data_IF_619780258053
#
_entry.id   IF_619780258053
#
_cell.length_a   1.000
_cell.length_b   1.000
_cell.length_c   1.000
_cell.angle_alpha   90.00
_cell.angle_beta   90.00
_cell.angle_gamma   90.00
#
_symmetry.space_group_name_H-M   'P 1'
#
loop_
_entity.id
_entity.type
_entity.pdbx_description
1 polymer ?
#
# COMPACT_ATOMS: atom_id res chain seq x y z
N UNK A 1 29.41 139.93 -14.12
CA UNK A 1 30.43 139.21 -13.35
C UNK A 1 30.16 138.20 -13.31
N UNK A 2 30.93 136.97 -13.96
CA UNK A 2 30.61 135.73 -14.53
C UNK A 2 31.42 134.81 -13.46
N UNK A 3 31.44 133.89 -12.69
CA UNK A 3 31.60 132.90 -11.96
C UNK A 3 31.68 131.56 -12.76
N UNK A 4 33.06 131.22 -13.42
CA UNK A 4 32.71 130.02 -13.88
C UNK A 4 33.06 128.85 -12.27
N UNK A 5 31.93 127.70 -12.89
CA UNK A 5 32.22 126.41 -11.75
C UNK A 5 32.85 125.68 -12.50
N UNK A 6 33.91 124.99 -11.99
CA UNK A 6 34.48 123.65 -12.80
C UNK A 6 33.82 122.33 -12.18
N UNK A 7 34.01 121.65 -13.24
CA UNK A 7 33.16 120.62 -12.82
C UNK A 7 34.38 119.22 -12.57
N UNK A 8 34.37 118.74 -11.75
CA UNK A 8 35.85 117.42 -11.55
C UNK A 8 35.18 115.94 -11.88
N UNK A 9 35.08 115.58 -12.85
CA UNK A 9 34.39 113.85 -13.24
C UNK A 9 34.85 112.93 -11.80
N UNK A 10 34.11 112.49 -11.34
CA UNK A 10 34.17 111.25 -10.49
C UNK A 10 35.02 110.27 -10.98
N UNK A 11 35.94 109.81 -10.57
CA UNK A 11 36.13 108.63 -10.85
C UNK A 11 35.53 107.27 -10.25
N UNK A 12 35.05 106.37 -11.24
CA UNK A 12 34.03 105.61 -10.83
C UNK A 12 35.01 103.78 -10.37
N UNK A 13 34.96 103.09 -9.23
CA UNK A 13 35.56 102.41 -8.93
C UNK A 13 36.27 101.23 -10.05
N UNK A 14 37.14 100.51 -9.96
CA UNK A 14 37.69 99.83 -11.19
C UNK A 14 36.56 98.40 -10.81
N UNK A 15 36.07 97.92 -11.57
CA UNK A 15 35.68 96.28 -11.55
C UNK A 15 36.36 95.95 -11.27
N UNK A 16 36.41 94.65 -10.20
CA UNK A 16 37.22 93.42 -9.64
C UNK A 16 36.98 92.17 -10.81
N UNK A 17 37.94 92.16 -11.18
CA UNK A 17 37.42 90.71 -12.23
C UNK A 17 37.76 90.24 -11.54
N UNK A 18 36.98 89.24 -11.42
CA UNK A 18 36.46 87.85 -11.05
C UNK A 18 37.21 86.87 -11.75
N UNK A 19 38.58 86.17 -10.82
CA UNK A 19 39.20 85.16 -11.74
C UNK A 19 38.52 84.04 -12.40
N UNK A 20 38.43 83.65 -13.27
CA UNK A 20 37.24 82.44 -13.59
C UNK A 20 38.43 81.17 -13.56
N UNK A 21 38.48 80.32 -12.56
CA UNK A 21 39.14 78.86 -12.38
C UNK A 21 39.15 78.98 -13.53
N UNK A 22 40.66 78.51 -13.81
CA UNK A 22 41.35 78.36 -14.75
C UNK A 22 41.37 76.42 -15.08
N UNK A 23 40.17 75.87 -14.65
CA UNK A 23 39.94 74.93 -15.11
C UNK A 23 41.46 74.18 -16.08
N UNK A 24 42.12 73.58 -15.84
CA UNK A 24 43.51 73.26 -17.15
C UNK A 24 42.85 72.20 -17.70
N UNK A 25 42.57 72.37 -19.84
CA UNK A 25 42.02 71.18 -20.42
C UNK A 25 42.50 70.48 -20.33
N UNK A 26 43.95 70.01 -19.91
CA UNK A 26 44.33 68.86 -19.55
C UNK A 26 43.31 68.13 -18.26
N UNK A 27 43.31 69.02 -17.58
CA UNK A 27 42.65 67.62 -16.02
C UNK A 27 41.37 67.61 -16.59
N UNK A 28 40.79 68.17 -17.40
CA UNK A 28 39.13 67.93 -18.00
C UNK A 28 39.51 66.11 -18.91
N UNK A 29 40.64 66.71 -19.71
CA UNK A 29 40.63 65.69 -20.88
C UNK A 29 40.87 64.29 -19.75
N UNK A 30 42.05 64.58 -18.98
CA UNK A 30 42.15 63.19 -18.50
C UNK A 30 41.00 62.25 -17.15
N UNK A 31 40.12 63.76 -16.60
CA UNK A 31 39.35 62.80 -16.17
C UNK A 31 38.19 62.22 -17.25
N UNK A 32 37.83 63.17 -18.34
CA UNK A 32 36.91 62.02 -19.50
C UNK A 32 37.61 61.21 -19.66
N UNK A 33 39.03 60.95 -20.40
CA UNK A 33 39.64 59.94 -20.71
C UNK A 33 39.73 58.75 -19.75
N UNK A 34 39.69 59.09 -17.89
CA UNK A 34 39.45 57.98 -17.20
C UNK A 34 37.98 57.29 -17.01
N UNK A 35 36.94 58.10 -17.07
CA UNK A 35 35.36 57.92 -17.31
C UNK A 35 35.21 57.12 -18.48
N UNK A 36 35.99 57.27 -19.88
CA UNK A 36 35.67 56.50 -20.89
C UNK A 36 36.54 55.17 -21.17
N UNK A 37 37.50 54.96 -20.62
CA UNK A 37 38.15 53.66 -20.15
C UNK A 37 37.50 52.95 -19.08
N UNK A 38 37.20 53.42 -18.09
CA UNK A 38 35.99 52.76 -17.33
C UNK A 38 34.95 52.54 -17.76
N UNK A 39 34.16 52.69 -18.94
CA UNK A 39 33.03 52.53 -19.55
C UNK A 39 33.54 51.46 -20.07
N UNK A 40 34.33 51.69 -21.18
CA UNK A 40 34.98 51.08 -21.82
C UNK A 40 35.57 49.10 -21.29
N UNK A 41 35.83 49.25 -19.99
CA UNK A 41 35.70 48.35 -18.70
C UNK A 41 34.59 47.36 -18.52
N UNK A 42 33.65 48.27 -18.40
CA UNK A 42 32.16 47.94 -17.61
C UNK A 42 31.33 47.18 -19.15
N UNK A 43 32.02 47.63 -20.83
CA UNK A 43 31.21 47.40 -21.76
C UNK A 43 32.10 46.01 -22.17
N UNK A 44 33.42 45.56 -22.14
CA UNK A 44 34.29 45.02 -21.98
C UNK A 44 34.10 43.58 -21.46
N UNK A 45 33.59 43.78 -20.03
CA UNK A 45 33.15 43.12 -18.58
C UNK A 45 31.87 42.62 -19.09
N UNK A 46 30.81 43.48 -19.91
CA UNK A 46 29.58 43.21 -20.21
C UNK A 46 29.70 41.77 -21.71
N UNK A 47 30.01 42.61 -22.32
CA UNK A 47 30.45 41.04 -23.29
C UNK A 47 31.35 39.79 -22.75
N UNK A 48 32.23 40.24 -22.52
CA UNK A 48 32.45 38.99 -21.71
C UNK A 48 31.54 38.22 -21.01
N UNK A 49 30.70 38.46 -20.19
CA UNK A 49 29.19 37.74 -19.33
C UNK A 49 28.33 37.46 -20.17
N UNK A 50 28.35 38.32 -21.32
CA UNK A 50 27.18 37.24 -22.02
C UNK A 50 27.88 36.79 -23.19
N UNK A 51 28.97 36.80 -23.50
CA UNK A 51 29.13 35.83 -24.82
C UNK A 51 30.36 34.79 -24.07
N UNK A 52 31.30 34.63 -23.38
CA UNK A 52 32.36 33.51 -22.92
C UNK A 52 31.67 33.10 -21.50
N UNK A 53 30.59 33.59 -20.36
CA UNK A 53 30.52 33.06 -19.24
C UNK A 53 29.05 33.18 -19.41
N UNK A 54 28.28 32.98 -20.24
CA UNK A 54 26.97 33.05 -20.51
C UNK A 54 26.57 31.56 -20.02
N UNK A 55 27.12 30.78 -20.34
CA UNK A 55 26.28 29.39 -20.43
C UNK A 55 26.41 29.03 -18.56
N UNK A 56 28.29 29.10 -17.94
CA UNK A 56 28.03 29.03 -16.86
C UNK A 56 27.16 29.71 -15.81
N UNK A 57 26.83 31.32 -16.33
CA UNK A 57 26.33 31.78 -15.46
C UNK A 57 24.91 31.47 -15.54
N UNK A 58 24.62 31.32 -16.94
CA UNK A 58 22.84 30.54 -17.15
C UNK A 58 22.75 29.07 -16.31
N UNK A 59 24.08 28.07 -16.12
CA UNK A 59 23.86 27.16 -15.57
C UNK A 59 23.88 27.56 -14.21
N UNK A 60 24.44 28.48 -13.59
CA UNK A 60 24.06 28.23 -12.00
C UNK A 60 23.34 29.49 -12.00
N UNK A 61 22.69 29.90 -12.63
CA UNK A 61 21.29 30.47 -12.26
C UNK A 61 20.12 29.06 -12.46
N UNK A 62 19.91 28.48 -13.35
CA UNK A 62 18.90 27.56 -13.51
C UNK A 62 19.13 26.58 -12.67
N UNK A 63 20.26 26.13 -12.15
CA UNK A 63 20.59 25.58 -10.99
C UNK A 63 20.00 25.64 -9.75
N UNK A 64 19.74 27.05 -9.54
CA UNK A 64 19.16 28.02 -8.28
C UNK A 64 17.69 27.78 -8.05
N UNK A 65 17.06 28.27 -9.11
CA UNK A 65 15.45 28.31 -9.63
C UNK A 65 14.81 27.11 -10.25
N UNK A 66 15.70 26.70 -11.25
CA UNK A 66 14.41 24.95 -11.64
C UNK A 66 15.06 24.02 -10.50
N UNK A 67 13.59 23.25 -10.87
CA UNK A 67 13.20 22.14 -9.96
C UNK A 67 12.75 21.16 -10.77
N UNK A 68 13.05 19.73 -10.73
CA UNK A 68 12.53 19.18 -11.19
C UNK A 68 11.27 18.48 -9.98
N UNK A 69 9.98 18.82 -10.19
CA UNK A 69 8.80 18.55 -9.43
C UNK A 69 8.38 16.90 -9.70
N UNK A 70 8.23 16.06 -8.34
CA UNK A 70 7.60 15.13 -8.75
C UNK A 70 6.09 15.25 -8.90
N UNK A 71 5.31 14.46 -10.20
CA UNK A 71 4.05 14.39 -10.42
C UNK A 71 3.34 13.47 -9.76
N UNK A 72 2.90 13.03 -8.78
CA UNK A 72 2.64 11.77 -7.78
C UNK A 72 1.46 11.01 -8.66
N UNK A 73 1.48 9.97 -9.19
CA UNK A 73 0.87 8.57 -9.73
C UNK A 73 -0.63 8.60 -8.74
N UNK A 74 -1.89 8.69 -8.99
CA UNK A 74 -2.79 7.71 -8.33
C UNK A 74 -2.70 6.33 -8.02
N UNK A 75 -3.12 5.78 -6.91
CA UNK A 75 -2.48 4.35 -7.06
C UNK A 75 -4.18 3.61 -7.68
N UNK A 76 -4.24 2.97 -8.57
CA UNK A 76 -5.83 2.41 -8.45
C UNK A 76 -6.65 2.12 -7.81
N UNK A 77 -7.89 1.94 -7.55
CA UNK A 77 -8.90 1.94 -6.98
C UNK A 77 -9.06 0.82 -6.55
N UNK A 78 -9.36 -0.50 -6.14
CA UNK A 78 -9.87 -1.23 -5.48
C UNK A 78 -11.68 -1.57 -5.08
N UNK A 79 -12.38 -2.06 -6.34
CA UNK A 79 -13.34 -2.10 -5.16
C UNK A 79 -14.39 -4.05 -5.30
N UNK A 80 -15.05 -4.60 -4.90
CA UNK A 80 -16.01 -5.35 -4.55
C UNK A 80 -16.45 -5.50 -6.02
N UNK A 81 -17.28 -6.82 -6.30
CA UNK A 81 -17.63 -7.34 -7.46
C UNK A 81 -18.66 -6.35 -8.15
N UNK A 82 -19.70 -5.44 -7.02
CA UNK A 82 -20.44 -4.76 -7.97
C UNK A 82 -20.31 -3.42 -7.67
N UNK A 83 -18.64 -2.85 -7.28
CA UNK A 83 -18.53 -1.39 -7.54
C UNK A 83 -18.31 -0.77 -6.10
N UNK A 84 -18.69 -1.77 -5.15
CA UNK A 84 -18.56 -0.94 -3.65
C UNK A 84 -16.96 -1.03 -3.82
N UNK A 85 -16.50 0.80 -3.32
CA UNK A 85 -15.19 0.97 -2.86
C UNK A 85 -14.55 0.45 -1.92
N UNK A 86 -13.19 -0.52 -1.78
CA UNK A 86 -12.70 -1.03 -0.68
C UNK A 86 -11.63 -0.48 -0.19
N UNK A 87 -10.64 0.12 -1.20
CA UNK A 87 -9.37 0.72 -1.15
C UNK A 87 -9.27 2.28 -2.41
N UNK A 88 -9.03 3.31 -1.99
CA UNK A 88 -9.12 4.75 -2.80
C UNK A 88 -7.92 5.56 -2.15
N UNK A 89 -6.98 5.91 -3.05
CA UNK A 89 -6.48 7.36 -2.72
C UNK A 89 -7.01 8.70 -2.76
N UNK A 90 -7.15 9.23 -1.31
CA UNK A 90 -7.45 9.93 -1.22
C UNK A 90 -6.62 11.73 -0.88
N UNK A 91 -7.24 12.97 -1.70
CA UNK A 91 -6.08 14.11 -1.36
C UNK A 91 -5.91 14.50 -0.03
N UNK A 92 -4.88 14.72 0.40
CA UNK A 92 -4.63 14.98 1.75
C UNK A 92 -3.26 15.89 1.86
N UNK A 93 -2.92 16.39 2.87
CA UNK A 93 -1.88 17.83 2.76
C UNK A 93 -1.19 17.30 4.07
N UNK A 94 0.24 17.44 3.70
CA UNK A 94 1.42 17.15 4.65
C UNK A 94 2.22 18.47 5.62
N UNK A 95 2.59 18.05 6.53
CA UNK A 95 2.65 19.55 6.86
C UNK A 95 4.01 19.19 7.52
N UNK A 96 5.54 20.53 6.90
CA UNK A 96 6.20 20.15 6.91
C UNK A 96 6.71 21.66 7.55
N UNK A 97 7.95 22.03 8.08
CA UNK A 97 8.66 23.53 8.87
C UNK A 97 9.82 23.35 8.14
N UNK A 98 10.43 24.69 7.54
CA UNK A 98 11.46 25.43 7.14
C UNK A 98 12.89 26.24 8.28
N UNK A 99 13.16 25.13 9.63
CA UNK A 99 13.73 25.98 10.59
C UNK A 99 15.13 27.11 10.58
N UNK A 100 15.46 26.81 9.06
CA UNK A 100 16.77 27.50 8.90
C UNK A 100 15.80 28.86 8.22
N UNK A 101 14.71 29.06 8.12
CA UNK A 101 14.27 30.48 7.64
C UNK A 101 13.54 30.90 8.83
N UNK A 102 13.30 30.47 10.04
CA UNK A 102 12.48 30.35 11.31
C UNK A 102 13.42 31.70 11.90
N UNK A 103 13.22 32.90 12.17
CA UNK A 103 13.37 34.10 12.53
C UNK A 103 13.19 33.70 14.00
N UNK A 104 12.03 33.60 14.83
CA UNK A 104 11.27 33.45 15.81
C UNK A 104 10.84 32.03 16.26
N UNK A 105 10.56 31.32 17.00
CA UNK A 105 9.76 30.06 17.99
C UNK A 105 8.78 30.14 17.75
N UNK A 106 7.55 29.54 17.11
CA UNK A 106 6.09 29.74 17.26
C UNK A 106 6.07 29.98 19.26
N UNK A 107 5.44 30.81 19.28
CA UNK A 107 4.61 31.02 20.83
C UNK A 107 4.14 29.70 21.68
N UNK A 108 4.37 29.71 23.04
CA UNK A 108 4.01 28.53 23.59
C UNK A 108 2.48 28.07 23.33
N UNK A 109 1.65 28.63 23.29
CA UNK A 109 0.11 28.69 22.92
C UNK A 109 0.01 28.55 21.35
N UNK A 110 0.62 28.39 20.35
CA UNK A 110 0.88 28.12 19.28
C UNK A 110 1.48 26.49 19.07
N UNK A 111 2.27 26.08 20.00
CA UNK A 111 2.98 25.03 20.10
C UNK A 111 2.49 23.91 20.45
N UNK A 112 1.35 24.38 21.32
CA UNK A 112 0.47 23.34 22.63
C UNK A 112 -0.78 22.98 21.78
N UNK A 113 -0.96 24.29 20.48
CA UNK A 113 -2.45 24.10 19.73
C UNK A 113 -1.94 23.13 18.70
N UNK A 114 -0.66 23.36 18.49
CA UNK A 114 -0.03 22.28 17.17
C UNK A 114 0.31 21.40 17.57
N UNK A 115 0.49 20.68 19.10
CA UNK A 115 1.25 19.45 19.03
C UNK A 115 -0.77 18.73 19.43
N UNK A 116 -1.40 19.55 19.89
CA UNK A 116 -2.54 18.52 20.17
C UNK A 116 -3.49 18.58 18.87
N UNK A 117 -3.48 19.16 17.88
CA UNK A 117 -4.22 19.03 16.14
C UNK A 117 -3.07 18.10 15.63
N UNK A 118 -1.70 18.12 15.76
CA UNK A 118 -1.13 17.31 15.11
C UNK A 118 -0.94 15.62 15.51
N UNK A 119 -1.48 14.99 16.50
CA UNK A 119 -0.90 14.49 17.57
C UNK A 119 0.80 14.04 17.95
N UNK A 120 1.46 15.17 18.20
CA UNK A 120 2.55 14.98 17.98
C UNK A 120 3.60 16.01 19.44
N UNK A 121 4.17 15.09 20.45
CA UNK A 121 4.41 15.52 21.56
C UNK A 121 4.93 17.02 21.47
N UNK A 122 4.75 17.82 22.55
CA UNK A 122 5.11 19.05 22.30
C UNK A 122 6.67 19.41 22.72
N UNK A 123 7.37 18.74 23.32
CA UNK A 123 8.98 18.25 23.41
C UNK A 123 9.44 18.00 22.15
N UNK A 124 9.09 17.41 21.35
CA UNK A 124 9.17 16.74 19.67
C UNK A 124 9.04 17.57 18.99
N UNK A 125 8.32 18.75 18.93
CA UNK A 125 7.83 19.58 17.95
C UNK A 125 8.77 20.51 18.18
N UNK A 126 9.57 20.77 19.60
CA UNK A 126 10.22 21.71 19.95
C UNK A 126 11.54 21.54 19.44
N UNK A 127 11.83 19.91 19.54
CA UNK A 127 13.07 19.38 19.02
C UNK A 127 13.80 19.31 17.47
N UNK A 128 12.08 19.39 16.16
CA UNK A 128 12.19 19.26 15.13
C UNK A 128 12.32 21.22 14.80
N UNK A 129 12.07 21.76 15.53
CA UNK A 129 12.30 23.47 15.16
C UNK A 129 13.28 24.05 15.66
N UNK A 130 14.21 23.40 16.36
CA UNK A 130 15.22 23.88 17.26
C UNK A 130 16.58 23.65 16.09
N UNK A 131 16.35 23.07 15.06
CA UNK A 131 17.48 22.45 14.52
C UNK A 131 17.21 23.44 12.96
N UNK A 132 17.77 24.78 13.12
CA UNK A 132 18.29 26.25 12.56
C UNK A 132 19.07 25.44 11.16
N UNK A 133 19.91 24.54 11.29
CA UNK A 133 20.43 24.03 9.95
C UNK A 133 19.98 23.20 8.78
N UNK A 134 18.56 22.84 9.06
CA UNK A 134 17.79 22.43 7.92
C UNK A 134 17.01 23.21 7.52
N UNK A 135 16.65 22.69 6.15
CA UNK A 135 15.33 23.61 5.33
C UNK A 135 14.56 22.52 5.31
N UNK A 136 14.41 21.55 5.95
CA UNK A 136 13.07 20.58 5.93
C UNK A 136 12.93 19.46 7.01
N UNK A 137 11.96 19.67 7.58
CA UNK A 137 11.43 18.83 8.36
C UNK A 137 10.30 18.52 8.49
N UNK A 138 9.60 17.17 8.05
CA UNK A 138 8.12 16.61 8.75
C UNK A 138 8.16 16.96 9.74
N UNK A 139 6.83 17.71 10.23
CA UNK A 139 5.83 17.75 10.97
C UNK A 139 4.81 16.54 11.33
N UNK A 140 4.08 16.73 10.46
CA UNK A 140 2.88 15.45 10.40
C UNK A 140 2.68 15.11 8.82
N UNK A 141 2.77 14.04 8.60
CA UNK A 141 2.14 13.86 7.12
C UNK A 141 0.74 13.08 6.82
N UNK A 142 0.13 13.82 5.88
CA UNK A 142 -1.30 12.72 5.48
C UNK A 142 -2.12 13.39 7.16
N UNK A 143 -2.34 14.82 6.71
CA UNK A 143 -3.24 14.92 7.87
C UNK A 143 -4.44 15.07 7.82
N UNK A 144 -5.13 14.71 8.41
CA UNK A 144 -6.87 14.92 8.28
C UNK A 144 -7.25 16.52 7.61
N UNK A 145 -8.06 16.50 6.27
CA UNK A 145 -8.18 17.73 5.94
C UNK A 145 -8.63 18.98 6.90
N UNK A 146 -9.25 18.80 7.62
CA UNK A 146 -9.98 19.00 8.92
C UNK A 146 -8.98 19.82 9.63
N UNK A 147 -8.21 18.75 9.93
CA UNK A 147 -6.78 19.30 10.98
C UNK A 147 -5.83 20.08 9.92
N UNK A 148 -5.55 19.88 8.80
CA UNK A 148 -4.69 21.18 7.90
C UNK A 148 -5.37 22.11 8.00
N UNK A 149 -6.81 22.49 7.76
CA UNK A 149 -7.75 24.04 7.92
C UNK A 149 -7.10 24.22 9.33
N UNK A 150 -7.25 23.98 10.21
CA UNK A 150 -7.33 24.54 11.83
C UNK A 150 -5.76 24.59 12.06
N UNK A 151 -4.57 24.14 11.48
CA UNK A 151 -3.28 24.12 11.62
C UNK A 151 -2.85 25.40 10.97
N UNK A 152 -3.51 25.58 9.43
CA UNK A 152 -3.55 27.15 8.65
C UNK A 152 -4.20 27.94 9.50
N UNK A 153 -5.07 28.01 9.99
CA UNK A 153 -5.29 29.03 10.58
C UNK A 153 -4.48 29.53 11.95
N UNK A 154 -3.85 29.02 12.48
CA UNK A 154 -2.75 29.03 13.85
C UNK A 154 -1.67 30.41 13.12
N UNK A 155 -1.42 30.67 11.42
CA UNK A 155 -1.00 31.17 10.93
C UNK A 155 0.56 31.04 11.19
N UNK A 156 1.16 30.01 11.21
CA UNK A 156 2.39 29.89 11.83
C UNK A 156 3.63 29.93 10.45
N UNK A 157 4.27 31.26 10.39
CA UNK A 157 5.53 31.07 9.86
C UNK A 157 6.57 30.00 9.32
N UNK A 158 6.81 29.96 8.32
CA UNK A 158 7.74 28.80 7.96
C UNK A 158 7.26 27.08 7.95
N UNK A 159 5.98 27.57 8.14
CA UNK A 159 5.35 25.90 8.06
C UNK A 159 4.88 25.84 6.64
N UNK A 160 4.70 25.23 6.06
CA UNK A 160 4.36 24.79 4.90
C UNK A 160 3.59 23.51 4.32
N UNK A 161 2.55 23.61 3.61
CA UNK A 161 1.68 22.34 3.54
C UNK A 161 1.86 21.80 1.73
N UNK A 162 1.68 20.45 1.90
CA UNK A 162 2.44 19.94 0.42
C UNK A 162 1.17 18.77 0.71
N UNK A 163 0.71 18.97 -1.06
CA UNK A 163 -0.43 17.74 -1.54
C UNK A 163 0.16 16.61 -1.44
N UNK A 164 -0.52 15.75 -0.67
CA UNK A 164 -0.10 13.84 -1.08
C UNK A 164 -1.48 13.48 -1.11
N UNK A 165 -1.01 12.48 -1.76
CA UNK A 165 -2.28 11.41 -1.21
C UNK A 165 -1.76 9.98 -0.43
N UNK A 166 -3.59 9.75 0.05
CA UNK A 166 -3.62 8.64 1.21
C UNK A 166 -4.21 7.87 0.90
N UNK A 167 -3.72 6.57 1.15
CA UNK A 167 -4.71 5.53 1.09
C UNK A 167 -5.74 5.47 2.09
N UNK A 168 -7.02 5.07 1.57
CA UNK A 168 -7.91 5.09 2.65
C UNK A 168 -8.98 3.87 2.35
N UNK A 169 -9.22 3.10 3.28
CA UNK A 169 -9.91 1.77 3.18
C UNK A 169 -11.28 2.23 3.79
N UNK A 170 -12.65 2.18 3.19
CA UNK A 170 -13.74 2.77 3.74
C UNK A 170 -14.59 1.78 4.92
N UNK A 171 -14.24 0.45 4.06
CA UNK A 171 -14.50 -0.47 4.87
C UNK A 171 -14.06 -1.05 6.22
N UNK A 172 -12.98 -0.61 7.14
CA UNK A 172 -12.23 -0.57 7.88
C UNK A 172 -12.05 -2.22 8.04
N UNK A 173 -11.87 -2.42 9.09
CA UNK A 173 -11.27 -4.19 9.42
C UNK A 173 -12.57 -5.42 8.54
N UNK A 174 -13.43 -4.97 8.13
CA UNK A 174 -14.09 -6.22 6.89
C UNK A 174 -13.21 -6.34 6.33
N UNK A 175 -12.57 -5.83 5.30
CA UNK A 175 -11.44 -6.10 4.51
C UNK A 175 -10.17 -6.43 4.73
N UNK A 176 -9.82 -5.90 5.87
CA UNK A 176 -8.43 -5.90 6.24
C UNK A 176 -7.62 -6.89 6.12
N UNK A 177 -7.89 -7.93 5.79
CA UNK A 177 -7.31 -8.99 6.27
C UNK A 177 -6.50 -9.71 4.19
N UNK A 178 -7.78 -9.31 3.47
CA UNK A 178 -8.10 -9.67 2.33
C UNK A 178 -7.08 -8.33 1.36
N UNK A 179 -7.41 -7.27 1.89
CA UNK A 179 -6.97 -5.66 1.22
C UNK A 179 -5.06 -5.59 1.39
N UNK A 180 -5.43 -5.89 2.93
CA UNK A 180 -4.01 -5.38 3.39
C UNK A 180 -4.00 -3.85 3.43
N UNK A 181 -3.04 -3.07 3.71
CA UNK A 181 -2.63 -1.94 3.61
C UNK A 181 -1.21 -1.49 3.07
N UNK A 182 -1.11 -0.13 3.01
CA UNK A 182 0.01 0.46 2.03
C UNK A 182 0.82 1.36 3.56
N UNK A 183 2.25 1.37 3.12
CA UNK A 183 3.38 2.23 3.95
C UNK A 183 2.42 4.02 3.76
N UNK A 184 3.19 4.66 4.06
CA UNK A 184 2.75 6.29 4.06
C UNK A 184 3.28 6.71 2.59
N UNK A 185 3.96 5.76 1.52
CA UNK A 185 4.38 6.48 0.74
C UNK A 185 3.75 5.52 -0.55
N UNK A 186 2.42 5.16 0.14
CA UNK A 186 1.45 3.91 -0.88
C UNK A 186 2.06 2.81 -1.61
N UNK A 187 3.03 2.29 -1.15
CA UNK A 187 3.94 1.24 -1.02
C UNK A 187 2.97 0.21 -0.43
N UNK A 188 2.57 -0.55 -1.14
CA UNK A 188 1.95 -2.28 -0.74
C UNK A 188 2.52 -3.05 0.22
N UNK A 189 1.98 -3.75 1.59
CA UNK A 189 2.95 -4.03 2.58
C UNK A 189 2.20 -5.18 2.69
N UNK A 190 0.81 -5.44 2.78
CA UNK A 190 0.07 -7.09 2.99
C UNK A 190 -1.22 -6.90 2.47
N UNK A 191 -1.33 -8.68 2.55
CA UNK A 191 -2.64 -8.52 1.36
C UNK A 191 -2.33 -8.43 -0.19
N UNK A 192 -3.72 -8.06 -0.89
CA UNK A 192 -3.68 -7.51 -2.34
C UNK A 192 -3.26 -6.53 -2.47
N UNK A 193 -2.94 -5.72 -1.74
CA UNK A 193 -1.96 -3.86 -1.80
C UNK A 193 -0.55 -4.69 -2.27
N UNK A 194 0.07 -5.54 -1.26
CA UNK A 194 1.40 -6.16 -1.79
C UNK A 194 1.47 -6.85 -2.95
N UNK A 195 0.74 -7.89 -2.68
CA UNK A 195 0.25 -8.83 -4.26
C UNK A 195 0.21 -8.27 -5.57
N UNK A 196 -1.04 -7.12 -5.57
CA UNK A 196 -0.90 -6.38 -6.97
C UNK A 196 -0.03 -4.60 -6.82
N UNK A 197 0.71 -5.13 -6.47
CA UNK A 197 1.61 -3.62 -6.35
C UNK A 197 1.49 -3.24 -7.80
N UNK A 198 2.52 -3.74 -8.45
CA UNK A 198 2.66 -3.42 -9.77
C UNK A 198 1.63 -3.29 -10.57
N UNK A 199 0.34 -3.43 -10.59
CA UNK A 199 -0.91 -3.32 -10.97
C UNK A 199 -1.12 -1.80 -10.33
N UNK A 200 -1.80 -1.86 -8.92
CA UNK A 200 -1.86 -0.90 -8.35
C UNK A 200 -1.28 0.75 -8.42
N UNK A 201 0.37 0.47 -8.48
CA UNK A 201 0.99 1.19 -8.32
C UNK A 201 1.17 2.47 -9.83
N UNK A 202 1.11 3.33 -9.76
CA UNK A 202 1.30 3.77 -11.03
C UNK A 202 3.03 4.01 -10.99
N UNK A 203 3.14 4.63 -12.25
CA UNK A 203 4.00 5.44 -12.50
C UNK A 203 4.34 6.99 -12.40
N UNK A 204 5.16 7.34 -11.40
CA UNK A 204 5.15 9.08 -10.98
C UNK A 204 5.53 10.02 -12.24
N UNK A 205 4.78 11.21 -12.48
CA UNK A 205 5.35 11.66 -13.75
C UNK A 205 6.70 13.10 -12.86
N UNK A 206 7.27 13.59 -14.17
CA UNK A 206 8.14 14.76 -13.38
C UNK A 206 7.52 16.39 -14.19
N UNK A 207 7.16 17.29 -13.73
CA UNK A 207 7.60 18.36 -14.45
C UNK A 207 8.76 19.63 -13.83
N UNK A 208 9.74 20.46 -15.00
CA UNK A 208 10.16 21.37 -14.47
C UNK A 208 9.65 22.19 -14.25
N UNK A 209 9.72 22.95 -13.23
CA UNK A 209 9.13 24.09 -12.73
C UNK A 209 10.66 24.86 -12.18
N UNK A 210 10.13 26.53 -12.11
CA UNK A 210 10.59 27.54 -12.05
C UNK A 210 9.77 27.70 -10.50
N UNK A 211 10.79 27.96 -9.17
CA UNK A 211 11.00 28.06 -7.78
C UNK A 211 10.91 29.48 -7.39
N UNK A 212 10.28 30.26 -6.82
CA UNK A 212 11.06 31.52 -6.45
C UNK A 212 12.06 31.53 -4.90
N UNK A 213 12.52 32.29 -4.13
CA UNK A 213 13.28 32.27 -3.13
C UNK A 213 12.49 31.60 -2.10
N UNK A 214 11.36 31.73 -1.86
CA UNK A 214 10.24 31.21 -0.86
C UNK A 214 10.01 29.77 -1.16
N UNK A 215 10.32 29.17 -2.41
CA UNK A 215 9.92 27.84 -2.77
C UNK A 215 8.58 27.69 -3.51
N UNK A 216 7.78 29.00 -3.68
CA UNK A 216 6.96 29.04 -4.94
C UNK A 216 7.20 28.57 -6.15
N UNK A 217 5.92 28.24 -6.97
CA UNK A 217 6.36 28.30 -8.45
C UNK A 217 5.87 29.24 -9.10
N UNK A 218 6.63 29.66 -10.04
CA UNK A 218 6.47 30.65 -10.30
C UNK A 218 5.95 30.68 -11.84
N UNK A 219 6.60 29.41 -12.46
CA UNK A 219 6.17 29.41 -13.95
C UNK A 219 6.47 27.56 -14.35
N UNK A 220 5.95 26.85 -14.93
CA UNK A 220 6.27 25.66 -16.08
C UNK A 220 6.95 25.91 -16.96
N UNK A 221 8.29 25.16 -16.90
CA UNK A 221 8.81 25.12 -18.00
C UNK A 221 8.67 23.69 -18.87
N UNK A 222 9.13 23.89 -20.39
CA UNK A 222 8.60 22.99 -21.53
C UNK A 222 10.02 22.52 -21.50
N UNK A 223 10.13 21.45 -21.01
CA UNK A 223 11.25 20.44 -21.14
C UNK A 223 11.08 18.64 -21.49
N UNK A 224 12.35 18.30 -22.08
CA UNK A 224 12.16 16.97 -22.58
C UNK A 224 11.82 15.80 -20.88
N UNK A 225 12.31 16.51 -20.16
CA UNK A 225 12.00 16.09 -18.60
C UNK A 225 10.64 15.72 -18.26
N UNK A 226 9.90 16.61 -18.74
CA UNK A 226 8.29 16.57 -18.53
C UNK A 226 7.51 15.29 -18.88
N UNK A 227 7.25 14.67 -17.68
CA UNK A 227 6.72 13.44 -17.92
C UNK A 227 5.12 13.25 -17.37
N UNK A 228 4.09 13.46 -17.74
CA UNK A 228 2.61 12.96 -17.27
C UNK A 228 2.78 11.79 -16.26
N UNK A 229 1.92 12.01 -15.75
CA UNK A 229 1.94 10.78 -13.93
C UNK A 229 1.36 9.74 -15.05
N UNK A 230 1.63 8.46 -14.84
CA UNK A 230 0.29 7.46 -14.91
C UNK A 230 -0.21 6.82 -13.81
N UNK A 231 -1.40 6.87 -14.06
CA UNK A 231 -2.16 6.06 -12.74
C UNK A 231 -2.34 4.60 -12.69
N UNK A 232 -2.50 4.09 -11.40
CA UNK A 232 -2.04 2.76 -11.47
C UNK A 232 -3.58 2.19 -11.87
N UNK A 233 -3.48 0.96 -12.36
CA UNK A 233 -5.09 -0.08 -12.81
C UNK A 233 -6.04 -0.18 -11.67
N UNK A 234 -6.80 0.07 -11.84
CA UNK A 234 -8.32 -0.13 -11.26
C UNK A 234 -8.61 -2.06 -11.27
N UNK A 235 -8.85 -2.51 -9.44
CA UNK A 235 -8.94 -3.46 -9.59
C UNK A 235 -10.26 -4.23 -9.02
N UNK A 236 -11.14 -4.94 -10.10
CA UNK A 236 -12.61 -5.44 -9.09
C UNK A 236 -12.41 -6.65 -8.87
N UNK A 237 -12.25 -7.10 -7.63
CA UNK A 237 -12.29 -8.08 -6.91
C UNK A 237 -13.57 -8.94 -7.21
N UNK A 238 -13.70 -10.26 -6.96
CA UNK A 238 -14.38 -11.14 -6.89
C UNK A 238 -15.77 -10.92 -5.39
N UNK A 239 -14.79 -10.24 -4.63
CA UNK A 239 -15.81 -10.44 -2.75
C UNK A 239 -16.87 -9.46 -3.30
N UNK A 240 -17.90 -10.29 -2.66
CA UNK A 240 -19.01 -9.51 -2.37
C UNK A 240 -19.34 -8.75 -1.21
N UNK A 241 -19.25 -7.28 -0.98
CA UNK A 241 -20.00 -6.78 0.24
C UNK A 241 -20.42 -6.99 0.83
N UNK A 242 -22.31 -7.59 0.83
CA UNK A 242 -23.27 -8.27 1.28
C UNK A 242 -22.50 -9.33 2.17
N UNK A 243 -22.09 -10.67 1.14
CA UNK A 243 -21.60 -11.62 1.56
C UNK A 243 -20.52 -11.29 2.64
N UNK A 244 -19.68 -10.50 2.46
CA UNK A 244 -18.55 -10.78 3.64
C UNK A 244 -19.13 -9.96 5.02
N UNK A 245 -19.63 -8.78 4.34
CA UNK A 245 -20.23 -8.18 5.98
C UNK A 245 -21.16 -9.18 6.88
N UNK A 246 -21.61 -10.43 6.21
CA UNK A 246 -22.54 -11.22 6.85
C UNK A 246 -21.44 -12.44 7.32
N UNK A 247 -20.73 -13.22 6.65
CA UNK A 247 -19.63 -13.97 7.05
C UNK A 247 -19.03 -13.80 8.41
N UNK A 248 -18.42 -11.79 8.17
CA UNK A 248 -17.73 -11.34 9.15
C UNK A 248 -18.82 -11.15 10.68
N UNK A 249 -20.01 -10.84 10.23
CA UNK A 249 -20.77 -10.34 12.09
C UNK A 249 -21.07 -11.95 12.48
N UNK A 250 -21.12 -12.79 11.63
CA UNK A 250 -21.62 -13.83 11.39
C UNK A 250 -20.35 -14.91 12.74
N UNK A 251 -19.44 -14.75 12.01
CA UNK A 251 -17.60 -15.21 12.82
C UNK A 251 -17.56 -14.98 13.73
N UNK A 252 -17.69 -13.71 14.66
CA UNK A 252 -17.33 -12.86 15.42
C UNK A 252 -18.15 -13.31 16.61
N UNK A 253 -19.67 -13.48 16.18
CA UNK A 253 -21.07 -13.71 17.14
C UNK A 253 -20.19 -15.47 17.40
N UNK A 254 -19.91 -15.93 16.79
CA UNK A 254 -19.42 -17.69 16.54
C UNK A 254 -18.08 -17.23 18.03
N UNK A 255 -17.16 -16.85 17.22
CA UNK A 255 -15.70 -16.82 18.15
C UNK A 255 -16.21 -16.18 19.44
N UNK A 256 -16.95 -15.03 19.71
CA UNK A 256 -17.85 -14.91 21.21
C UNK A 256 -18.16 -15.78 21.73
N UNK A 257 -19.12 -16.22 21.45
CA UNK A 257 -20.36 -16.95 22.02
C UNK A 257 -19.35 -18.49 22.12
N UNK A 258 -18.07 -19.21 21.42
CA UNK A 258 -17.74 -20.27 22.03
C UNK A 258 -16.29 -19.91 22.63
N UNK A 259 -15.72 -18.83 23.01
CA UNK A 259 -14.90 -17.95 23.56
C UNK A 259 -13.64 -18.35 22.90
N UNK A 260 -13.59 -18.77 21.78
CA UNK A 260 -12.40 -19.21 21.01
C UNK A 260 -11.25 -17.99 20.51
N UNK A 261 -10.50 -18.51 20.56
CA UNK A 261 -9.04 -17.22 20.26
C UNK A 261 -8.67 -17.02 19.19
N UNK A 262 -9.09 -17.77 17.95
CA UNK A 262 -9.59 -16.50 16.40
C UNK A 262 -10.70 -17.62 15.58
N UNK A 263 -11.53 -16.75 14.44
CA UNK A 263 -11.79 -17.48 13.99
C UNK A 263 -11.96 -17.23 12.12
N UNK A 264 -12.06 -18.33 11.44
CA UNK A 264 -12.01 -17.80 9.67
C UNK A 264 -13.03 -18.31 9.17
N UNK A 265 -13.65 -17.32 7.87
CA UNK A 265 -14.49 -18.70 7.63
C UNK A 265 -14.48 -17.91 5.76
N UNK A 266 -14.50 -18.72 4.82
CA UNK A 266 -14.40 -18.47 3.41
C UNK A 266 -15.49 -19.09 2.63
N UNK A 267 -16.09 -18.55 1.78
CA UNK A 267 -16.93 -18.61 1.03
C UNK A 267 -16.38 -18.29 -0.72
N UNK A 268 -16.72 -19.73 -1.41
CA UNK A 268 -16.38 -19.49 -2.74
C UNK A 268 -17.93 -19.23 -3.47
N UNK A 269 -17.95 -19.49 -5.16
CA UNK A 269 -18.58 -19.63 -5.96
C UNK A 269 -18.08 -20.88 -6.63
N UNK A 270 -19.11 -22.06 -5.89
CA UNK A 270 -18.56 -23.53 -6.60
C UNK A 270 -18.82 -23.52 -7.83
N UNK A 271 -19.18 -23.05 -9.09
CA UNK A 271 -18.59 -22.65 -10.17
C UNK A 271 -17.71 -22.17 -10.77
N UNK A 272 -17.07 -21.01 -10.40
CA UNK A 272 -16.07 -20.02 -10.87
C UNK A 272 -14.75 -20.26 -9.84
N UNK A 273 -14.88 -20.57 -8.68
CA UNK A 273 -13.79 -20.95 -7.73
C UNK A 273 -13.51 -19.20 -7.53
N UNK A 274 -14.23 -18.37 -7.12
CA UNK A 274 -14.05 -17.14 -7.24
C UNK A 274 -14.41 -16.80 -5.65
N UNK A 275 -13.96 -15.92 -5.51
CA UNK A 275 -14.01 -16.06 -3.52
C UNK A 275 -14.39 -14.72 -3.32
N UNK A 276 -15.75 -15.27 -2.81
CA UNK A 276 -16.95 -14.21 -2.09
C UNK A 276 -17.20 -13.61 -1.50
N UNK A 277 -16.10 -14.53 -0.11
CA UNK A 277 -16.23 -13.60 1.12
C UNK A 277 -14.29 -14.76 1.98
N UNK A 278 -14.12 -13.78 2.39
CA UNK A 278 -12.59 -14.63 3.15
C UNK A 278 -12.85 -13.44 4.34
N UNK A 279 -13.30 -14.16 5.93
CA UNK A 279 -13.19 -13.48 7.08
C UNK A 279 -11.73 -13.86 8.28
N UNK A 280 -11.53 -12.90 8.46
CA UNK A 280 -10.84 -13.51 10.44
C UNK A 280 -11.34 -12.68 11.17
N UNK A 281 -10.90 -13.73 12.21
CA UNK A 281 -10.96 -12.48 13.76
C UNK A 281 -10.11 -13.57 14.40
N UNK A 282 -9.70 -12.17 15.71
CA UNK A 282 -9.29 -10.91 15.40
C UNK A 282 -8.95 -10.28 14.25
N UNK A 283 -9.67 -8.67 14.01
CA UNK A 283 -9.44 -8.21 12.94
C UNK A 283 -9.15 -7.34 13.12
N UNK A 284 -8.36 -6.04 11.97
CA UNK A 284 -7.58 -4.76 12.35
C UNK A 284 -8.13 -3.22 11.38
N UNK A 285 -7.56 -2.22 11.93
CA UNK A 285 -8.06 -1.46 11.06
C UNK A 285 -6.94 -0.93 10.29
N UNK A 286 -7.04 -1.48 8.91
CA UNK A 286 -5.96 -0.94 7.52
C UNK A 286 -5.95 0.46 7.28
N UNK A 287 -6.46 1.64 7.87
CA UNK A 287 -6.16 2.93 8.38
C UNK A 287 -4.92 3.37 9.51
N UNK A 288 -4.92 2.46 9.97
CA UNK A 288 -4.10 2.53 11.40
C UNK A 288 -3.31 1.13 11.43
N UNK A 289 -2.34 0.30 11.05
CA UNK A 289 -1.86 -0.68 10.93
C UNK A 289 -0.80 -1.08 11.83
N UNK A 290 -0.19 -0.30 12.17
CA UNK A 290 0.49 0.39 13.35
C UNK A 290 -0.08 -0.14 14.81
N UNK A 291 -1.31 0.17 14.87
CA UNK A 291 -1.79 -0.58 16.02
C UNK A 291 -2.21 -1.98 16.91
N UNK A 292 -2.03 -2.84 15.20
CA UNK A 292 -2.29 -4.17 15.36
C UNK A 292 -1.13 -5.21 15.46
N UNK A 293 -1.12 -5.64 16.51
CA UNK A 293 0.15 -6.60 16.66
C UNK A 293 0.05 -7.70 15.15
N UNK A 294 0.72 -8.91 15.04
CA UNK A 294 1.36 -9.34 13.70
C UNK A 294 0.06 -10.16 13.72
N UNK A 295 -0.43 -11.21 14.99
CA UNK A 295 -1.59 -11.87 15.17
C UNK A 295 -2.79 -11.59 14.01
N UNK A 296 -2.85 -9.98 15.31
CA UNK A 296 -4.19 -9.69 14.29
C UNK A 296 -3.96 -9.30 13.03
N UNK A 297 -3.43 -9.49 12.58
CA UNK A 297 -3.48 -8.86 10.87
C UNK A 297 -3.06 -10.30 10.41
N UNK A 298 -2.42 -11.23 10.88
CA UNK A 298 -2.98 -12.91 10.02
C UNK A 298 -3.75 -13.27 9.52
N UNK A 299 -3.53 -13.00 7.94
CA UNK A 299 -4.41 -13.67 7.26
C UNK A 299 -4.59 -15.29 7.53
N UNK A 300 -5.62 -16.02 8.18
CA UNK A 300 -5.90 -17.36 8.80
C UNK A 300 -6.07 -18.21 7.74
N UNK A 301 -6.88 -17.56 7.01
CA UNK A 301 -7.59 -18.82 6.21
C UNK A 301 -6.86 -19.09 5.15
N UNK A 302 -5.57 -18.28 5.00
CA UNK A 302 -4.14 -18.51 3.62
C UNK A 302 -3.04 -19.18 4.18
N UNK A 303 -2.81 -18.24 5.54
CA UNK A 303 -1.13 -19.40 5.85
C UNK A 303 -1.21 -20.32 7.28
N UNK A 304 -2.54 -20.30 8.22
CA UNK A 304 -2.60 -21.13 9.23
C UNK A 304 -2.79 -22.51 8.00
N UNK A 305 -2.23 -23.72 8.56
CA UNK A 305 -2.49 -25.29 8.40
C UNK A 305 -3.43 -25.54 9.18
N UNK A 306 -4.45 -26.57 9.00
CA UNK A 306 -5.25 -27.26 10.24
C UNK A 306 -4.95 -28.64 9.24
N UNK A 307 -5.36 -29.92 10.51
CA UNK A 307 -5.76 -30.97 9.73
C UNK A 307 -7.47 -30.91 9.70
N UNK A 308 -7.57 -31.37 8.47
CA UNK A 308 -9.38 -31.09 8.28
C UNK A 308 -10.43 -31.96 8.94
N UNK A 309 -9.63 -33.05 9.47
CA UNK A 309 -10.91 -33.96 10.32
C UNK A 309 -11.83 -34.62 9.25
N UNK A 310 -12.83 -34.77 9.76
CA UNK A 310 -13.89 -35.55 8.91
C UNK A 310 -14.26 -34.71 8.06
N UNK A 311 -14.12 -33.28 7.81
CA UNK A 311 -14.34 -32.74 6.22
C UNK A 311 -13.08 -33.66 5.13
N UNK A 312 -12.59 -34.69 5.15
CA UNK A 312 -11.83 -35.14 4.73
C UNK A 312 -12.60 -36.15 3.48
N UNK A 313 -13.43 -36.93 4.58
CA UNK A 313 -13.81 -37.99 3.94
C UNK A 313 -15.01 -37.92 3.05
N UNK A 314 -15.66 -36.67 2.80
CA UNK A 314 -16.47 -36.78 1.11
C UNK A 314 -15.98 -37.29 0.01
N UNK A 315 -14.45 -36.43 0.51
CA UNK A 315 -13.42 -37.23 -0.99
C UNK A 315 -12.98 -38.62 -0.88
N UNK A 316 -12.52 -38.89 -0.23
CA UNK A 316 -12.20 -40.42 -0.16
C UNK A 316 -13.50 -41.05 -0.24
N UNK A 317 -14.75 -41.03 -0.17
CA UNK A 317 -15.98 -41.81 -0.48
C UNK A 317 -16.04 -41.61 -1.87
N UNK A 318 -15.82 -40.44 -2.13
CA UNK A 318 -16.15 -39.99 -3.77
C UNK A 318 -15.17 -40.63 -4.72
N UNK A 319 -13.70 -40.73 -4.36
CA UNK A 319 -12.61 -41.65 -4.81
C UNK A 319 -13.29 -43.20 -5.31
N UNK A 320 -13.59 -43.26 -4.38
CA UNK A 320 -14.15 -44.95 -4.10
C UNK A 320 -15.04 -45.35 -4.97
N UNK A 321 -16.40 -44.31 -5.11
CA UNK A 321 -17.40 -44.30 -5.74
C UNK A 321 -16.95 -44.37 -7.09
N UNK A 322 -15.92 -43.29 -7.57
CA UNK A 322 -15.44 -43.06 -8.96
C UNK A 322 -14.55 -44.16 -9.63
N UNK A 323 -13.66 -44.45 -8.98
CA UNK A 323 -13.63 -45.70 -8.94
C UNK A 323 -14.09 -47.52 -9.35
N UNK A 324 -15.48 -46.85 -8.84
CA UNK A 324 -15.87 -48.43 -9.36
C UNK A 324 -15.74 -49.37 -7.98
N UNK A 325 -14.65 -48.98 -6.87
CA UNK A 325 -14.24 -49.69 -5.93
C UNK A 325 -15.36 -50.47 -4.58
N UNK A 326 -16.61 -49.04 -4.61
CA UNK A 326 -17.51 -49.47 -4.16
C UNK A 326 -19.02 -48.94 -4.61
N UNK A 327 -20.06 -48.87 -3.94
CA UNK A 327 -21.45 -48.49 -4.13
C UNK A 327 -22.41 -47.83 -3.23
N UNK A 328 -23.01 -47.37 -3.42
CA UNK A 328 -23.90 -46.90 -2.44
C UNK A 328 -24.43 -47.52 -1.14
N UNK A 329 -24.61 -48.65 -1.61
CA UNK A 329 -25.87 -49.52 -0.92
C UNK A 329 -25.08 -50.72 -0.49
N UNK A 330 -23.45 -50.81 -0.87
CA UNK A 330 -22.69 -51.27 0.04
C UNK A 330 -22.85 -51.15 1.35
N UNK A 331 -22.97 -52.31 1.63
CA UNK A 331 -22.85 -52.61 3.94
C UNK A 331 -21.37 -53.15 4.21
N UNK A 332 -20.75 -51.84 4.70
CA UNK A 332 -19.51 -52.24 5.23
C UNK A 332 -19.83 -52.31 7.07
N UNK A 333 -18.83 -53.56 7.55
CA UNK A 333 -19.01 -53.86 8.41
C UNK A 333 -17.86 -52.59 9.57
N UNK A 334 -18.85 -52.01 10.28
CA UNK A 334 -18.06 -50.52 11.19
C UNK A 334 -17.86 -50.79 12.58
N UNK A 335 -17.25 -51.79 13.07
CA UNK A 335 -17.25 -52.38 14.16
C UNK A 335 -15.57 -51.66 14.14
N UNK A 336 -14.98 -51.38 15.57
CA UNK A 336 -13.65 -51.46 15.23
C UNK A 336 -12.58 -52.48 15.25
N UNK A 337 -11.62 -52.03 14.69
CA UNK A 337 -10.66 -52.91 13.90
C UNK A 337 -8.78 -52.13 14.76
N UNK A 338 -8.12 -53.13 14.50
CA UNK A 338 -6.89 -52.90 14.58
C UNK A 338 -6.27 -53.08 13.18
N UNK A 339 -5.38 -51.77 13.49
CA UNK A 339 -4.30 -52.08 11.98
C UNK A 339 -2.50 -51.97 12.63
N UNK A 340 -2.23 -53.24 13.15
CA UNK A 340 -1.01 -53.03 13.72
C UNK A 340 -1.25 -53.21 15.25
N UNK A 341 -0.76 -52.48 16.31
CA UNK A 341 -1.13 -51.86 17.68
C UNK A 341 -2.11 -50.97 17.51
N UNK A 342 -2.74 -50.41 16.24
CA UNK A 342 -3.32 -48.91 16.56
C UNK A 342 -4.96 -49.39 16.69
N UNK A 343 -5.83 -48.99 17.03
CA UNK A 343 -7.04 -49.17 17.15
C UNK A 343 -7.49 -48.16 16.05
N UNK A 344 -8.76 -48.29 15.25
CA UNK A 344 -9.41 -47.50 14.18
C UNK A 344 -10.75 -48.10 15.11
N UNK A 345 -11.52 -46.61 15.07
CA UNK A 345 -13.19 -46.67 16.18
C UNK A 345 -13.71 -45.26 15.86
N UNK A 346 -14.79 -45.30 16.05
CA UNK A 346 -15.93 -44.26 15.91
C UNK A 346 -15.99 -43.62 17.00
N UNK A 347 -16.89 -42.52 17.44
CA UNK A 347 -17.21 -42.11 18.31
C UNK A 347 -18.49 -43.01 18.75
N UNK A 348 -19.51 -43.38 17.51
CA UNK A 348 -20.63 -43.99 18.70
C UNK A 348 -20.52 -45.29 17.52
N UNK A 349 -20.46 -46.52 17.91
CA UNK A 349 -20.30 -48.06 17.09
C UNK A 349 -21.35 -48.15 16.59
N UNK A 350 -21.76 -48.34 15.10
CA UNK A 350 -22.92 -49.44 14.46
C UNK A 350 -21.82 -50.42 14.08
N UNK A 351 -22.94 -51.46 14.03
CA UNK A 351 -22.13 -52.95 13.42
C UNK A 351 -21.94 -52.65 11.83
N UNK A 352 -22.75 -52.01 10.75
CA UNK A 352 -22.57 -52.13 10.08
C UNK A 352 -23.32 -51.23 9.28
N UNK A 353 -22.67 -49.94 8.12
CA UNK A 353 -23.39 -49.27 7.21
C UNK A 353 -23.06 -49.12 6.42
N UNK A 354 -24.20 -48.58 5.36
CA UNK A 354 -23.18 -48.59 3.81
C UNK A 354 -23.16 -47.47 3.87
N UNK A 355 -22.53 -47.55 2.69
CA UNK A 355 -21.94 -46.05 2.05
C UNK A 355 -22.56 -44.67 2.46
N UNK A 356 -23.68 -44.69 2.03
CA UNK A 356 -24.57 -43.18 2.84
C UNK A 356 -24.44 -42.82 4.28
N UNK A 357 -24.37 -44.20 4.66
CA UNK A 357 -24.41 -44.50 6.24
C UNK A 357 -23.31 -43.76 6.85
N UNK A 358 -21.97 -44.62 6.44
CA UNK A 358 -20.65 -43.45 6.33
C UNK A 358 -20.30 -42.27 6.33
N UNK A 359 -21.16 -41.87 5.41
CA UNK A 359 -20.66 -40.50 5.19
C UNK A 359 -21.92 -39.65 6.01
N UNK A 360 -23.17 -40.17 6.73
CA UNK A 360 -24.15 -39.26 7.38
C UNK A 360 -23.87 -39.80 9.19
N UNK A 361 -23.31 -40.93 9.24
CA UNK A 361 -22.66 -40.71 10.56
C UNK A 361 -21.39 -40.59 10.46
N UNK A 362 -20.55 -40.19 10.05
CA UNK A 362 -19.25 -39.77 10.13
C UNK A 362 -18.23 -40.71 10.42
N UNK A 363 -18.28 -42.27 10.00
CA UNK A 363 -17.83 -43.17 10.57
C UNK A 363 -16.29 -43.18 10.07
N UNK A 364 -15.00 -43.26 11.30
CA UNK A 364 -13.55 -43.36 10.47
C UNK A 364 -13.30 -44.83 10.33
N UNK A 365 -14.05 -45.89 10.30
CA UNK A 365 -14.19 -47.37 10.58
C UNK A 365 -14.08 -47.50 9.06
N UNK A 366 -15.59 -46.96 8.47
CA UNK A 366 -15.83 -46.96 7.23
C UNK A 366 -15.40 -46.51 6.15
N UNK A 367 -14.86 -45.04 6.12
CA UNK A 367 -13.61 -44.42 5.48
C UNK A 367 -12.55 -44.99 5.03
N UNK A 368 -11.56 -45.37 6.61
CA UNK A 368 -10.53 -45.95 6.82
C UNK A 368 -10.29 -47.53 5.62
N UNK A 369 -11.67 -48.05 5.62
CA UNK A 369 -11.85 -49.86 4.84
C UNK A 369 -11.68 -49.03 3.70
N UNK A 370 -12.85 -48.26 3.18
CA UNK A 370 -12.60 -47.55 1.70
C UNK A 370 -11.38 -47.41 1.44
N UNK A 371 -10.19 -46.22 1.84
CA UNK A 371 -8.99 -45.96 1.59
C UNK A 371 -8.41 -47.37 1.29
N UNK A 372 -8.13 -48.17 2.16
CA UNK A 372 -7.39 -49.08 2.36
C UNK A 372 -7.68 -50.54 1.30
N UNK A 373 -8.53 -49.99 0.31
CA UNK A 373 -8.87 -51.01 -1.53
C UNK A 373 -8.07 -50.08 -2.35
N UNK A 374 -7.30 -49.09 -1.97
CA UNK A 374 -5.96 -48.52 -2.79
C UNK A 374 -5.18 -47.96 -2.26
N UNK A 375 -4.24 -48.23 -3.29
CA UNK A 375 -2.48 -48.05 -2.68
C UNK A 375 -1.92 -46.75 -2.17
N UNK A 376 -0.91 -46.92 -0.94
CA UNK A 376 -0.43 -45.65 -0.07
C UNK A 376 -0.19 -45.08 -1.32
N UNK A 377 0.61 -45.13 -2.83
CA UNK A 377 0.61 -44.01 -3.72
C UNK A 377 -0.82 -43.21 -4.44
N UNK A 378 -1.41 -44.32 -4.67
CA UNK A 378 -2.70 -43.82 -5.34
C UNK A 378 -3.59 -42.71 -4.56
N UNK A 379 -3.45 -43.05 -2.99
CA UNK A 379 -3.58 -42.15 -2.23
C UNK A 379 -3.15 -40.73 -1.81
N UNK A 380 -1.98 -40.87 -2.03
CA UNK A 380 -1.30 -39.39 -1.74
C UNK A 380 -1.37 -39.16 -3.65
N UNK A 381 -1.33 -39.44 -4.42
CA UNK A 381 -1.30 -38.79 -5.61
C UNK A 381 -2.47 -38.06 -5.32
N UNK A 382 -4.23 -38.69 -5.04
CA UNK A 382 -5.19 -38.38 -4.63
C UNK A 382 -5.29 -37.35 -4.29
N UNK A 383 -4.60 -36.95 -2.90
CA UNK A 383 -4.47 -36.06 -2.32
C UNK A 383 -3.45 -34.70 -2.67
N UNK A 384 -2.67 -35.25 -3.19
CA UNK A 384 -1.73 -33.87 -3.72
C UNK A 384 -2.43 -33.90 -5.01
N UNK A 385 -3.19 -34.29 -5.80
CA UNK A 385 -4.08 -34.06 -7.02
C UNK A 385 -5.29 -32.55 -6.33
N UNK A 386 -6.21 -32.84 -5.26
CA UNK A 386 -6.93 -32.07 -4.79
C UNK A 386 -6.13 -30.58 -4.35
N UNK A 387 -4.33 -30.71 -4.29
CA UNK A 387 -4.32 -29.79 -3.81
C UNK A 387 -3.81 -29.38 -2.44
N UNK A 388 -3.90 -30.83 -1.67
CA UNK A 388 -2.34 -30.90 -0.14
C UNK A 388 -1.68 -30.94 -0.37
N UNK A 389 -0.33 -30.32 0.29
CA UNK A 389 0.97 -30.51 0.13
C UNK A 389 1.45 -29.30 -0.97
N UNK A 390 0.62 -28.64 -1.57
CA UNK A 390 0.83 -27.71 -3.19
C UNK A 390 0.59 -26.61 -2.55
N UNK A 391 1.07 -25.61 -3.02
CA UNK A 391 0.85 -24.21 -3.34
C UNK A 391 -0.27 -23.79 -3.99
N UNK A 392 -1.51 -23.24 -4.07
CA UNK A 392 -2.33 -23.10 -4.89
C UNK A 392 -2.66 -22.00 -6.24
N UNK A 393 -1.32 -21.20 -5.76
CA UNK A 393 -1.30 -19.60 -6.63
C UNK A 393 -2.57 -19.25 -6.63
N UNK A 394 -2.73 -18.89 -5.59
CA UNK A 394 -4.12 -17.73 -5.48
C UNK A 394 -3.66 -16.49 -5.95
N UNK A 395 -2.34 -15.48 -5.90
CA UNK A 395 -1.87 -14.64 -6.32
C UNK A 395 -1.69 -14.20 -4.99
N UNK A 396 -2.16 -14.36 -3.90
CA UNK A 396 -2.05 -13.94 -1.83
C UNK A 396 -0.86 -14.14 -1.55
N UNK A 397 -0.28 -13.35 -0.76
CA UNK A 397 0.89 -13.38 -0.28
C UNK A 397 1.30 -14.21 0.98
N UNK A 398 1.60 -15.08 1.54
CA UNK A 398 2.17 -15.81 2.92
C UNK A 398 1.24 -16.89 2.65
N UNK A 399 0.82 -17.45 1.13
CA UNK A 399 0.04 -19.13 1.05
C UNK A 399 0.80 -19.97 1.09
N UNK A 400 0.62 -20.85 2.70
CA UNK A 400 0.77 -22.07 2.91
C UNK A 400 0.25 -23.50 1.76
N UNK A 401 1.50 -23.67 1.54
CA UNK A 401 1.08 -25.02 0.91
C UNK A 401 0.58 -26.47 1.57
N UNK A 402 0.29 -26.70 2.32
CA UNK A 402 0.12 -27.56 3.22
C UNK A 402 1.02 -28.16 3.51
N UNK A 403 0.48 -29.78 4.44
CA UNK A 403 1.60 -30.60 4.34
C UNK A 403 0.98 -31.98 3.96
N UNK A 404 1.98 -32.67 3.42
CA UNK A 404 1.44 -33.94 2.93
C UNK A 404 2.46 -34.31 3.10
N UNK A 405 2.95 -35.75 3.78
CA UNK A 405 3.94 -36.42 3.91
C UNK A 405 4.58 -37.69 2.63
N UNK A 406 5.51 -37.88 2.35
CA UNK A 406 5.52 -38.90 0.85
C UNK A 406 4.83 -40.20 1.23
N UNK A 407 4.51 -40.93 0.66
CA UNK A 407 3.38 -42.03 1.05
C UNK A 407 4.65 -43.36 0.59
N UNK A 408 5.81 -43.04 0.56
CA UNK A 408 6.69 -43.97 0.96
C UNK A 408 7.15 -44.08 2.35
N UNK A 409 6.82 -43.37 3.34
CA UNK A 409 7.14 -43.33 4.53
C UNK A 409 5.77 -43.39 5.29
N UNK A 410 4.82 -44.13 4.69
CA UNK A 410 3.22 -43.88 5.21
C UNK A 410 3.43 -45.41 5.97
N UNK A 411 2.92 -45.15 7.52
CA UNK A 411 2.32 -46.59 8.15
C UNK A 411 1.73 -46.84 7.69
N UNK A 412 0.99 -48.37 7.56
CA UNK A 412 -0.57 -48.64 7.39
C UNK A 412 -1.80 -47.60 7.97
N UNK A 413 -1.23 -47.33 9.38
CA UNK A 413 -2.33 -46.48 9.88
C UNK A 413 -2.19 -45.53 9.76
N UNK A 414 -1.46 -44.88 9.09
CA UNK A 414 -1.24 -43.06 8.58
C UNK A 414 -2.26 -43.46 7.50
N UNK A 415 -2.42 -44.02 6.58
CA UNK A 415 -3.18 -43.83 4.94
C UNK A 415 -4.85 -44.43 5.71
N UNK A 416 -4.85 -44.70 6.79
CA UNK A 416 -6.12 -44.57 7.54
C UNK A 416 -6.63 -43.56 8.33
N UNK A 417 -5.23 -42.95 8.86
CA UNK A 417 -5.76 -41.49 9.36
C UNK A 417 -6.09 -40.62 8.86
N UNK A 418 -4.93 -40.49 7.64
CA UNK A 418 -5.53 -39.48 6.78
C UNK A 418 -6.44 -39.77 5.99
N UNK A 419 -7.61 -40.81 5.43
CA UNK A 419 -8.82 -41.13 5.35
C UNK A 419 -9.70 -40.29 6.34
N UNK A 420 -9.68 -39.85 7.65
CA UNK A 420 -10.48 -39.20 8.31
C UNK A 420 -9.71 -37.81 8.72
N UNK A 421 -8.69 -37.59 7.96
CA UNK A 421 -8.58 -35.98 7.94
C UNK A 421 -7.62 -35.91 9.07
N UNK A 422 -6.32 -37.06 9.54
CA UNK A 422 -5.20 -36.78 10.64
C UNK A 422 -3.79 -37.68 10.26
N UNK A 423 -2.98 -36.13 10.30
CA UNK A 423 -1.20 -36.61 9.83
C UNK A 423 -1.42 -35.51 8.35
N UNK A 424 -2.43 -35.18 7.33
CA UNK A 424 -2.29 -33.68 6.35
C UNK A 424 -3.16 -32.85 7.89
N UNK A 425 -2.54 -31.79 6.63
CA UNK A 425 -2.82 -30.51 7.12
C UNK A 425 -3.09 -29.82 5.50
N UNK A 426 -3.53 -28.74 5.90
CA UNK A 426 -3.87 -27.93 4.52
C UNK A 426 -4.96 -26.59 5.09
N UNK A 427 -4.31 -24.89 4.72
CA UNK A 427 -5.63 -23.95 4.89
C UNK A 427 -6.55 -23.86 4.70
N UNK A 428 -7.60 -23.36 5.34
CA UNK A 428 -9.28 -23.17 5.17
C UNK A 428 -9.55 -22.91 3.84
N UNK A 429 -8.40 -22.16 3.20
CA UNK A 429 -8.73 -22.10 1.69
C UNK A 429 -8.46 -23.10 0.69
N UNK A 430 -7.37 -23.61 0.95
CA UNK A 430 -7.24 -25.17 -0.02
C UNK A 430 -8.43 -26.10 0.50
N UNK A 431 -9.10 -26.16 1.29
CA UNK A 431 -10.10 -27.36 1.74
C UNK A 431 -11.26 -26.67 0.93
N UNK A 432 -11.77 -25.06 1.50
CA UNK A 432 -12.88 -25.16 0.57
C UNK A 432 -12.52 -25.30 -1.42
N UNK A 433 -11.20 -24.82 -1.50
CA UNK A 433 -10.98 -24.79 -2.74
C UNK A 433 -10.89 -26.72 -3.44
N UNK A 434 -10.69 -27.45 -2.54
CA UNK A 434 -11.02 -29.05 -2.78
C UNK A 434 -12.42 -29.13 -3.04
N UNK A 435 -13.36 -28.62 -2.03
CA UNK A 435 -15.14 -29.23 -2.22
C UNK A 435 -15.61 -28.42 -3.70
N UNK A 436 -15.04 -27.48 -4.36
CA UNK A 436 -15.42 -27.68 -6.01
C UNK A 436 -15.04 -28.82 -6.49
N UNK A 437 -13.75 -29.33 -6.47
CA UNK A 437 -14.38 -30.89 -7.05
C UNK A 437 -15.64 -31.68 -6.51
N UNK A 438 -16.26 -31.76 -5.66
CA UNK A 438 -17.45 -32.00 -5.37
C UNK A 438 -18.83 -31.27 -6.27
N UNK A 439 -18.79 -30.54 -6.29
CA UNK A 439 -19.73 -29.74 -6.06
C UNK A 439 -19.81 -29.40 -7.64
N UNK A 440 -18.39 -29.05 -8.58
CA UNK A 440 -18.80 -28.86 -9.88
C UNK A 440 -18.38 -30.22 -10.77
N UNK A 441 -18.94 -31.30 -10.52
CA UNK A 441 -18.82 -32.54 -11.71
C UNK A 441 -17.73 -32.98 -11.49
N UNK A 442 -17.05 -33.33 -10.51
CA UNK A 442 -15.48 -33.30 -10.64
C UNK A 442 -14.38 -32.55 -10.83
N UNK A 443 -14.63 -31.16 -11.24
CA UNK A 443 -13.52 -30.62 -11.51
C UNK A 443 -13.25 -29.72 -10.11
N UNK A 444 -11.62 -29.53 -10.27
CA UNK A 444 -11.27 -29.15 -8.95
C UNK A 444 -11.10 -27.48 -9.77
N UNK A 445 -11.81 -26.46 -9.35
CA UNK A 445 -11.80 -25.33 -9.56
C UNK A 445 -10.48 -24.26 -9.37
N UNK A 446 -9.59 -23.50 -10.07
CA UNK A 446 -8.61 -22.71 -9.45
C UNK A 446 -9.32 -21.12 -8.20
N UNK A 447 -8.74 -20.97 -7.58
CA UNK A 447 -9.25 -19.96 -6.96
C UNK A 447 -8.80 -18.23 -7.43
N UNK A 448 -9.37 -17.56 -7.12
CA UNK A 448 -9.36 -16.48 -7.33
C UNK A 448 -9.86 -15.30 -6.63
N UNK A 449 -9.44 -14.21 -6.51
CA UNK A 449 -9.21 -12.76 -5.43
C UNK A 449 -9.73 -11.84 -6.66
N UNK A 450 -9.99 -11.94 -7.79
CA UNK A 450 -9.93 -11.20 -8.94
C UNK A 450 -11.69 -11.40 -9.59
N UNK A 451 -12.20 -10.44 -10.15
CA UNK A 451 -13.72 -11.24 -10.88
C UNK A 451 -12.85 -11.68 -11.82
N UNK A 452 -13.49 -12.40 -12.52
CA UNK A 452 -13.54 -13.73 -13.66
C UNK A 452 -14.43 -13.28 -15.04
N UNK A 453 -13.69 -12.77 -15.70
CA UNK A 453 -14.63 -12.47 -17.17
C UNK A 453 -15.22 -13.87 -18.05
N UNK A 454 -14.18 -14.95 -17.78
CA UNK A 454 -14.68 -15.89 -18.40
C UNK A 454 -14.64 -17.41 -16.78
N UNK A 455 -15.33 -18.25 -17.14
CA UNK A 455 -15.11 -19.41 -16.04
C UNK A 455 -13.67 -20.11 -16.18
N UNK A 456 -13.32 -20.27 -15.47
CA UNK A 456 -11.52 -21.03 -15.25
C UNK A 456 -11.46 -22.48 -15.69
N UNK A 457 -10.52 -22.85 -16.21
CA UNK A 457 -10.30 -24.46 -16.53
C UNK A 457 -10.01 -24.91 -15.56
N UNK A 458 -10.60 -25.40 -15.04
CA UNK A 458 -10.82 -26.63 -13.62
C UNK A 458 -9.45 -27.75 -14.69
N UNK A 459 -9.07 -28.50 -13.38
CA UNK A 459 -8.33 -30.06 -13.25
C UNK A 459 -9.66 -31.02 -12.82
N UNK A 460 -9.89 -32.31 -14.15
CA UNK A 460 -10.63 -33.25 -13.47
C UNK A 460 -10.04 -34.22 -12.09
N UNK A 461 -10.78 -34.32 -11.25
CA UNK A 461 -10.30 -35.37 -9.97
C UNK A 461 -11.20 -36.49 -10.15
N UNK A 462 -12.60 -36.53 -10.19
CA UNK A 462 -13.19 -37.62 -10.50
C UNK A 462 -14.26 -37.60 -12.20
#
# INVERSE_FOLDING_TARGET
MLIKSEYKPRMLPKEEQVKKPMTSNGRISFVLMAIAVLFAGLIARGLYLQTVTYNFLKEQGDNRIVRTQTLPATRGTVSDRNGAVLALSAPTESLFAVPKEMKEMPSAAQLERLSELVDVPIDVLRNKLEQKGKSFIWIKRQLDPKVAEEVKALGLENFVFEKELKRHYPMGNLFAHVIGFTDIDGKGQEGLELSLEDSLHGEDGAEVVLRDRQGNIVDSLDSPRNKAPKNGKDIILSLDQRIQTLAYEELNKAVEYHQAKAGTVVVLDARTGEILALANTPAYDPNRPGRADSEQRRNRAVTDMIEPGSAIKPFVIAKALDAGKTDLNERLNTQPYKIGPSPVRDTHVYPSLDVRGIMQKSSNVGTSKLSARFGAEEMYDFYHELGIGVRMHSGFPGETAGLLRNWRRWRPIEQATMSFGYGLQLSLLQLARAYTALTHDGVLLPVSFEKQAVAPQGKRIF
#
